data_IF_001306159035
#
_entry.id   IF_001306159035
#
_cell.length_a   1.000
_cell.length_b   1.000
_cell.length_c   1.000
_cell.angle_alpha   90.00
_cell.angle_beta   90.00
_cell.angle_gamma   90.00
#
_symmetry.space_group_name_H-M   'P 1'
#
loop_
_entity.id
_entity.type
_entity.pdbx_description
1 polymer ?
#
# COMPACT_ATOMS: atom_id res chain seq x y z
N UNK A 1 4.54 -24.26 10.84
CA UNK A 1 5.37 -23.62 12.07
C UNK A 1 4.70 -22.82 12.54
N UNK A 2 4.22 -23.23 13.93
CA UNK A 2 3.19 -22.74 14.61
C UNK A 2 3.92 -21.19 15.29
N UNK A 3 3.31 -20.01 14.76
CA UNK A 3 3.38 -19.09 15.78
C UNK A 3 3.31 -19.05 16.98
N UNK A 4 3.83 -19.02 17.71
CA UNK A 4 3.21 -18.83 19.23
C UNK A 4 3.03 -17.59 19.55
N UNK A 5 1.47 -17.40 19.97
CA UNK A 5 1.22 -16.05 20.17
C UNK A 5 1.60 -15.49 21.54
N UNK A 6 2.39 -14.44 21.72
CA UNK A 6 2.75 -13.66 22.75
C UNK A 6 1.21 -13.20 23.02
N UNK A 7 1.48 -13.01 24.80
CA UNK A 7 0.06 -12.28 24.98
C UNK A 7 0.86 -10.37 24.82
N UNK A 8 0.02 -9.74 25.34
CA UNK A 8 0.38 -8.36 25.38
C UNK A 8 1.57 -7.78 26.85
N UNK A 9 0.96 -8.72 27.73
CA UNK A 9 2.05 -9.00 29.15
C UNK A 9 3.04 -9.44 28.92
N UNK A 10 3.12 -9.94 27.96
CA UNK A 10 4.74 -10.93 27.58
C UNK A 10 5.87 -10.10 26.80
N UNK A 11 4.71 -9.40 25.98
CA UNK A 11 5.47 -8.10 25.31
C UNK A 11 6.33 -7.23 25.49
N UNK A 12 5.26 -6.26 27.08
CA UNK A 12 5.68 -5.47 27.45
C UNK A 12 7.07 -6.02 28.50
N UNK A 13 6.91 -6.69 29.19
CA UNK A 13 8.06 -7.73 29.66
C UNK A 13 9.54 -7.51 29.26
N UNK A 14 9.30 -7.99 27.73
CA UNK A 14 10.38 -8.21 26.64
C UNK A 14 10.98 -7.24 26.82
N UNK A 15 10.14 -5.86 25.84
CA UNK A 15 10.52 -5.23 26.07
C UNK A 15 11.38 -3.92 27.25
N UNK A 16 10.68 -4.20 28.01
CA UNK A 16 10.99 -3.11 29.24
C UNK A 16 12.63 -3.80 29.81
N UNK A 17 12.76 -5.28 29.51
CA UNK A 17 14.05 -6.09 29.81
C UNK A 17 14.84 -5.84 29.06
N UNK A 18 14.98 -5.13 27.61
CA UNK A 18 15.57 -4.88 26.81
C UNK A 18 16.46 -4.06 27.02
N UNK A 19 18.05 -4.28 27.39
CA UNK A 19 19.20 -3.60 27.55
C UNK A 19 19.57 -2.96 26.75
N UNK A 20 19.67 -3.08 25.17
CA UNK A 20 19.39 -2.15 23.85
C UNK A 20 18.66 -1.11 23.77
N UNK A 21 17.65 -1.32 24.67
CA UNK A 21 16.41 -0.57 23.96
C UNK A 21 15.78 0.18 25.39
N UNK A 22 16.61 0.92 25.78
CA UNK A 22 16.34 1.76 27.21
C UNK A 22 15.30 2.53 27.03
N UNK A 23 14.37 2.94 27.79
CA UNK A 23 13.58 3.68 27.69
C UNK A 23 14.29 5.38 27.76
N UNK A 24 13.50 6.14 26.60
CA UNK A 24 14.56 7.83 26.48
C UNK A 24 13.86 8.58 28.15
N UNK A 25 14.84 9.17 28.13
CA UNK A 25 15.27 10.28 29.24
C UNK A 25 14.30 11.33 29.35
N UNK A 26 13.49 12.20 29.72
CA UNK A 26 13.06 13.91 29.16
C UNK A 26 14.26 14.54 28.49
N UNK A 27 15.39 14.26 28.75
CA UNK A 27 16.28 15.53 28.75
C UNK A 27 16.69 14.64 27.21
N UNK A 28 16.46 13.70 27.00
CA UNK A 28 17.04 13.54 25.32
C UNK A 28 15.69 13.12 24.93
N UNK A 29 14.48 13.48 25.01
CA UNK A 29 13.14 14.00 24.13
C UNK A 29 13.29 15.20 23.86
N UNK A 30 13.92 16.01 24.77
CA UNK A 30 14.25 17.49 25.08
C UNK A 30 15.11 18.16 23.47
N UNK A 31 15.91 16.90 23.43
CA UNK A 31 16.84 17.29 22.41
C UNK A 31 16.50 16.66 20.86
N UNK A 32 15.34 15.86 21.00
CA UNK A 32 14.56 14.87 19.61
C UNK A 32 14.18 16.17 18.56
N UNK A 33 15.19 15.94 17.17
CA UNK A 33 15.27 16.55 15.93
C UNK A 33 14.29 15.90 15.05
N UNK A 34 13.36 16.85 14.09
CA UNK A 34 12.62 16.47 13.17
C UNK A 34 13.65 15.76 12.13
N UNK A 35 12.81 14.38 11.93
CA UNK A 35 13.51 13.28 10.88
C UNK A 35 14.37 14.75 9.57
N UNK A 36 13.91 15.82 8.82
CA UNK A 36 14.13 16.54 7.69
C UNK A 36 15.65 17.41 8.50
N UNK A 37 15.67 18.26 9.95
CA UNK A 37 17.01 18.83 10.68
C UNK A 37 18.38 17.46 10.96
N UNK A 38 17.46 16.04 11.24
CA UNK A 38 18.79 14.72 11.63
C UNK A 38 19.29 14.63 10.48
N UNK A 39 18.55 14.19 9.14
CA UNK A 39 18.78 13.57 7.91
C UNK A 39 18.53 14.36 6.61
N UNK A 40 18.81 15.69 6.73
CA UNK A 40 18.48 16.04 5.22
C UNK A 40 18.46 16.06 3.90
N UNK A 41 19.53 15.69 3.49
CA UNK A 41 19.91 14.64 2.46
C UNK A 41 19.38 14.12 2.04
N UNK A 42 18.30 12.86 3.28
CA UNK A 42 17.67 11.56 2.94
C UNK A 42 16.54 12.23 2.90
N UNK A 43 15.99 13.36 3.29
CA UNK A 43 14.78 14.16 3.22
C UNK A 43 14.55 14.78 1.86
N UNK A 44 15.77 15.30 1.38
CA UNK A 44 15.63 16.04 0.31
C UNK A 44 15.45 14.79 -0.84
N UNK A 45 16.49 13.68 -0.73
CA UNK A 45 15.97 12.69 -1.71
C UNK A 45 14.75 11.86 -1.88
N UNK A 46 14.14 11.65 -0.71
CA UNK A 46 12.74 11.16 -0.38
C UNK A 46 11.60 12.15 -1.12
N UNK A 47 11.82 13.36 -1.12
CA UNK A 47 11.19 14.83 -1.51
C UNK A 47 11.02 14.29 -3.22
N UNK A 48 12.03 14.33 -3.67
CA UNK A 48 12.65 14.12 -4.90
C UNK A 48 12.07 13.03 -6.05
N UNK A 49 11.71 11.82 -4.51
CA UNK A 49 11.00 10.50 -5.64
C UNK A 49 9.41 10.31 -4.83
N UNK A 50 9.09 11.51 -4.24
CA UNK A 50 7.79 11.44 -3.18
C UNK A 50 7.01 11.48 -4.76
N UNK A 51 7.17 11.22 -5.80
CA UNK A 51 6.62 11.10 -7.30
C UNK A 51 6.20 9.38 -7.18
N UNK A 52 5.30 9.50 -6.28
CA UNK A 52 4.31 7.97 -6.61
C UNK A 52 3.94 7.69 -8.19
N UNK A 53 3.43 6.52 -8.18
CA UNK A 53 3.13 6.29 -10.01
C UNK A 53 2.66 7.34 -10.80
N UNK A 54 3.41 8.22 -11.89
CA UNK A 54 2.99 8.89 -12.59
C UNK A 54 1.20 8.93 -12.67
N UNK A 55 0.69 10.00 -12.42
CA UNK A 55 -0.90 10.15 -12.19
C UNK A 55 -1.13 10.03 -13.73
N UNK A 56 -1.93 8.93 -14.21
CA UNK A 56 -2.41 8.56 -15.57
C UNK A 56 -2.93 10.20 -15.42
N UNK A 57 -2.84 10.07 -16.84
CA UNK A 57 -3.65 11.49 -17.55
C UNK A 57 -4.95 10.99 -17.94
N UNK A 58 -5.49 9.58 -18.01
CA UNK A 58 -6.88 8.90 -18.35
C UNK A 58 -6.93 8.06 -16.94
N UNK A 59 -7.01 8.24 -16.05
CA UNK A 59 -7.30 7.63 -14.72
C UNK A 59 -8.77 6.62 -15.12
N UNK A 60 -8.68 5.13 -15.01
CA UNK A 60 -9.82 4.66 -14.78
C UNK A 60 -10.85 4.96 -13.55
N UNK A 61 -11.92 5.06 -14.02
CA UNK A 61 -13.03 5.50 -13.18
C UNK A 61 -13.48 3.88 -12.52
N UNK A 62 -13.38 4.34 -10.92
CA UNK A 62 -14.09 3.19 -10.16
C UNK A 62 -15.61 3.56 -9.88
N UNK A 63 -16.72 2.35 -10.83
CA UNK A 63 -18.38 2.25 -10.74
C UNK A 63 -18.53 1.08 -9.96
N UNK A 64 -19.76 1.77 -9.35
CA UNK A 64 -20.29 0.45 -8.40
C UNK A 64 -21.45 0.02 -9.88
N UNK A 65 -21.49 -1.35 -10.15
CA UNK A 65 -22.00 -1.68 -10.97
C UNK A 65 -22.57 -3.24 -10.94
N UNK A 66 -23.50 -3.50 -11.29
CA UNK A 66 -24.59 -4.76 -11.03
C UNK A 66 -24.57 -5.45 -12.40
N UNK A 67 -23.75 -6.67 -12.30
CA UNK A 67 -23.59 -7.14 -13.49
C UNK A 67 -23.95 -8.63 -13.56
N UNK A 68 -25.01 -9.67 -14.38
CA UNK A 68 -25.20 -10.91 -14.45
C UNK A 68 -23.97 -11.84 -13.52
N UNK A 69 -24.31 -12.92 -12.91
CA UNK A 69 -23.39 -13.86 -12.28
C UNK A 69 -22.40 -14.53 -12.94
N UNK A 70 -23.52 -14.81 -14.70
CA UNK A 70 -22.95 -15.70 -15.44
C UNK A 70 -21.79 -14.82 -16.19
N UNK A 71 -21.83 -13.57 -16.31
CA UNK A 71 -20.98 -13.04 -16.63
C UNK A 71 -19.70 -12.88 -15.55
N UNK A 72 -19.79 -12.58 -14.50
CA UNK A 72 -18.60 -11.89 -13.57
C UNK A 72 -17.89 -13.36 -13.43
N UNK A 73 -18.42 -14.81 -13.44
CA UNK A 73 -18.58 -15.99 -13.20
C UNK A 73 -17.12 -16.42 -14.50
N UNK A 74 -17.97 -16.12 -15.69
CA UNK A 74 -16.79 -16.42 -16.77
C UNK A 74 -15.48 -15.99 -16.87
N UNK A 75 -15.55 -14.75 -16.63
CA UNK A 75 -14.67 -13.68 -16.87
C UNK A 75 -13.53 -14.36 -15.92
N UNK A 76 -14.18 -14.36 -14.42
CA UNK A 76 -13.31 -15.01 -12.85
C UNK A 76 -12.22 -16.08 -13.67
N UNK A 77 -13.40 -17.28 -14.20
CA UNK A 77 -13.03 -18.45 -14.73
C UNK A 77 -11.10 -18.04 -15.49
N UNK A 78 -11.52 -17.44 -15.79
CA UNK A 78 -10.16 -17.00 -17.32
C UNK A 78 -8.85 -16.38 -16.02
N UNK A 79 -8.75 -16.68 -14.87
CA UNK A 79 -7.68 -16.29 -13.94
C UNK A 79 -7.64 -14.87 -13.63
N UNK A 80 -6.17 -14.79 -13.20
CA UNK A 80 -5.36 -13.67 -13.11
C UNK A 80 -5.48 -12.39 -14.07
N UNK A 81 -6.04 -11.13 -13.81
CA UNK A 81 -6.69 -10.19 -15.12
C UNK A 81 -7.68 -10.11 -15.64
N UNK A 82 -8.39 -11.34 -14.95
CA UNK A 82 -10.21 -11.13 -15.46
C UNK A 82 -10.59 -9.75 -15.61
N UNK A 83 -10.35 -8.83 -14.64
CA UNK A 83 -11.19 -7.69 -14.92
C UNK A 83 -10.57 -6.47 -15.98
N UNK A 84 -9.02 -6.99 -16.43
CA UNK A 84 -8.50 -6.31 -17.27
C UNK A 84 -8.92 -6.49 -18.80
N UNK A 85 -9.44 -8.22 -18.78
CA UNK A 85 -9.94 -8.71 -20.01
C UNK A 85 -11.90 -8.17 -20.22
N UNK A 86 -12.13 -8.15 -18.77
CA UNK A 86 -13.72 -7.47 -19.23
C UNK A 86 -13.40 -5.75 -19.34
N UNK A 87 -12.63 -5.40 -18.70
CA UNK A 87 -12.34 -3.93 -19.36
C UNK A 87 -12.59 -3.89 -21.06
N UNK A 88 -11.20 -4.58 -21.57
CA UNK A 88 -10.72 -4.61 -22.85
C UNK A 88 -12.04 -4.53 -23.69
N UNK A 89 -13.37 -6.13 -23.08
CA UNK A 89 -14.34 -6.58 -23.80
C UNK A 89 -15.61 -5.27 -23.78
N UNK A 90 -15.50 -4.42 -22.80
CA UNK A 90 -16.35 -3.24 -22.77
C UNK A 90 -15.64 -2.27 -23.97
N UNK A 91 -14.17 -2.27 -23.64
CA UNK A 91 -13.99 -1.22 -24.82
C UNK A 91 -13.59 -1.70 -25.89
N UNK A 92 -14.53 -3.10 -26.57
CA UNK A 92 -14.40 -3.26 -27.98
C UNK A 92 -15.96 -2.84 -28.27
N UNK A 93 -16.90 -3.18 -27.24
CA UNK A 93 -18.34 -2.97 -27.34
C UNK A 93 -18.55 -1.53 -27.49
N UNK A 94 -17.67 -0.59 -26.96
CA UNK A 94 -18.17 1.16 -27.41
C UNK A 94 -17.28 1.49 -28.64
N UNK A 95 -16.21 0.48 -29.19
CA UNK A 95 -15.70 0.89 -30.41
C UNK A 95 -14.33 1.43 -30.30
N UNK A 96 -13.46 1.02 -29.35
CA UNK A 96 -12.24 1.54 -28.42
C UNK A 96 -11.63 0.23 -28.65
N UNK A 97 -11.42 -0.01 -29.47
CA UNK A 97 -10.20 -1.36 -29.82
C UNK A 97 -9.34 -1.05 -30.79
N UNK A 98 -8.24 -0.52 -29.80
CA UNK A 98 -7.05 -0.24 -30.94
C UNK A 98 -6.56 0.82 -29.66
N UNK A 99 -6.64 1.48 -28.76
CA UNK A 99 -6.01 2.41 -28.45
C UNK A 99 -6.18 2.81 -26.57
N UNK A 100 -4.82 2.66 -26.23
CA UNK A 100 -4.89 2.72 -24.50
C UNK A 100 -5.51 3.36 -23.90
#
# INVERSE_FOLDING_TARGET
MTRKHLTEDQIQRMIASDPDAPEATDEQLSQAKSFDEAFPALADAMRKNVGGRPKSANPKVAVSLRLDQEIVARFKATGPGWQTRMNDALREAVGLGGQP
#
